data_IF_287506521327
#
_entry.id   IF_287506521327
#
_cell.length_a   1.000
_cell.length_b   1.000
_cell.length_c   1.000
_cell.angle_alpha   90.00
_cell.angle_beta   90.00
_cell.angle_gamma   90.00
#
_symmetry.space_group_name_H-M   'P 1'
#
loop_
_entity.id
_entity.type
_entity.pdbx_description
1 polymer ?
#
# COMPACT_ATOMS: atom_id res chain seq x y z
N UNK A 1 -12.37 15.15 -9.27
CA UNK A 1 -12.86 16.46 -8.53
C UNK A 1 -12.15 17.66 -9.20
N UNK A 2 -11.25 17.92 -9.89
CA UNK A 2 -10.92 19.29 -10.12
C UNK A 2 -11.44 20.12 -11.88
N UNK A 3 -12.20 18.80 -12.65
CA UNK A 3 -12.94 19.18 -14.07
C UNK A 3 -14.57 19.67 -13.20
N UNK A 4 -14.97 19.65 -12.29
CA UNK A 4 -16.38 20.01 -11.68
C UNK A 4 -16.86 18.75 -12.01
N UNK A 5 -16.79 17.67 -12.34
CA UNK A 5 -17.69 16.18 -13.07
C UNK A 5 -17.80 15.15 -11.20
N UNK A 6 -17.32 15.52 -10.27
CA UNK A 6 -17.70 14.45 -9.21
C UNK A 6 -17.31 15.51 -7.66
N UNK A 7 -18.97 15.64 -7.42
CA UNK A 7 -19.24 16.34 -6.49
C UNK A 7 -18.81 15.60 -4.77
N UNK A 8 -18.73 14.53 -4.54
CA UNK A 8 -18.20 13.56 -3.63
C UNK A 8 -17.26 12.54 -4.04
N UNK A 9 -15.99 12.18 -3.22
CA UNK A 9 -15.26 11.05 -3.22
C UNK A 9 -15.59 9.94 -2.12
N UNK A 10 -16.17 8.98 -1.88
CA UNK A 10 -16.14 8.10 -0.60
C UNK A 10 -16.00 7.14 -1.06
N UNK A 11 -14.16 7.11 -0.46
CA UNK A 11 -13.05 6.02 -0.76
C UNK A 11 -12.32 5.91 0.93
N UNK A 12 -11.46 4.46 0.93
CA UNK A 12 -10.73 4.53 2.40
C UNK A 12 -9.77 4.82 1.72
N UNK A 13 -9.74 6.48 1.71
CA UNK A 13 -8.73 7.60 1.20
C UNK A 13 -8.01 7.92 3.02
N UNK A 14 -6.55 7.67 2.39
CA UNK A 14 -5.59 8.24 4.48
C UNK A 14 -6.25 9.86 4.04
N UNK A 15 -6.23 10.41 5.07
CA UNK A 15 -6.69 11.48 5.36
C UNK A 15 -4.93 11.89 5.47
N UNK A 16 -4.83 12.74 5.26
CA UNK A 16 -2.98 13.92 4.62
C UNK A 16 -3.18 14.91 4.74
N UNK A 17 -2.25 15.40 5.41
CA UNK A 17 -1.96 17.12 5.38
C UNK A 17 -2.18 17.84 4.02
N UNK A 18 -1.40 17.11 2.91
CA UNK A 18 -1.54 17.52 1.14
C UNK A 18 -3.19 17.78 0.41
N UNK A 19 -3.68 16.48 1.07
CA UNK A 19 -5.24 16.76 0.66
C UNK A 19 -6.22 17.66 1.49
N UNK A 20 -6.05 17.45 2.29
CA UNK A 20 -6.70 18.62 3.06
C UNK A 20 -6.49 20.03 3.05
N UNK A 21 -5.35 20.31 2.31
CA UNK A 21 -5.21 21.38 2.04
C UNK A 21 -5.93 21.98 0.56
N UNK A 22 -6.49 20.14 -0.21
CA UNK A 22 -7.26 20.69 -1.06
C UNK A 22 -8.39 20.34 -1.05
N UNK A 23 -8.95 19.78 -0.01
CA UNK A 23 -10.33 18.95 -0.22
C UNK A 23 -10.93 18.93 1.36
N UNK A 24 -12.15 19.26 1.20
CA UNK A 24 -12.73 19.13 2.84
C UNK A 24 -12.94 17.97 3.22
N UNK A 25 -12.54 16.94 3.54
CA UNK A 25 -12.66 15.68 4.40
C UNK A 25 -13.31 15.36 5.73
N UNK A 26 -14.54 14.92 5.87
CA UNK A 26 -14.65 14.49 7.24
C UNK A 26 -14.25 13.68 7.85
N UNK A 27 -14.20 13.71 9.48
CA UNK A 27 -13.81 12.85 9.67
C UNK A 27 -13.71 10.99 9.49
N UNK A 28 -12.32 10.61 10.33
CA UNK A 28 -12.34 8.81 9.48
C UNK A 28 -13.43 8.03 10.03
N UNK A 29 -14.10 7.27 8.93
CA UNK A 29 -15.76 6.26 9.44
C UNK A 29 -14.35 4.89 9.60
N UNK A 30 -13.15 4.89 9.09
CA UNK A 30 -12.26 3.86 9.88
C UNK A 30 -10.95 4.11 9.98
N UNK A 31 -10.17 3.14 10.51
CA UNK A 31 -8.52 2.88 10.96
C UNK A 31 -8.11 2.12 10.27
N UNK A 32 -7.55 2.25 9.07
CA UNK A 32 -7.10 0.89 8.74
C UNK A 32 -5.61 0.60 9.77
N UNK A 33 -4.84 -1.19 9.42
CA UNK A 33 -3.76 -1.02 10.12
C UNK A 33 -3.03 -2.06 8.79
N UNK A 34 -1.99 -1.37 8.39
CA UNK A 34 -1.38 -1.79 7.37
C UNK A 34 -0.50 -3.37 7.78
N UNK A 35 -0.78 -3.74 6.59
CA UNK A 35 -0.35 -5.68 7.01
C UNK A 35 0.00 -5.79 6.13
N UNK A 36 1.33 -6.85 5.90
CA UNK A 36 2.09 -7.59 5.46
C UNK A 36 1.14 -9.31 4.80
N UNK A 37 1.08 -9.35 3.48
CA UNK A 37 0.30 -10.51 3.43
C UNK A 37 1.28 -11.57 2.61
N UNK A 38 1.14 -12.74 2.97
CA UNK A 38 2.36 -13.58 2.96
C UNK A 38 1.58 -15.28 2.79
N UNK A 39 2.47 -16.31 1.72
CA UNK A 39 2.01 -17.36 1.65
C UNK A 39 1.59 -18.11 2.95
N UNK A 40 0.40 -19.15 2.82
CA UNK A 40 0.06 -19.38 4.33
C UNK A 40 1.25 -20.35 4.84
N UNK A 41 2.09 -21.18 3.50
CA UNK A 41 3.26 -21.66 4.56
C UNK A 41 4.21 -20.98 4.94
N UNK A 42 4.51 -19.79 4.41
CA UNK A 42 5.50 -18.60 4.30
C UNK A 42 6.00 -18.65 5.99
N UNK A 43 7.54 -18.43 5.94
CA UNK A 43 8.14 -18.51 7.50
C UNK A 43 8.46 -16.58 7.28
N UNK A 44 7.82 -15.82 6.52
CA UNK A 44 8.11 -14.97 6.58
C UNK A 44 7.34 -13.69 7.77
N UNK A 45 8.30 -12.90 9.07
CA UNK A 45 7.42 -12.46 9.69
C UNK A 45 7.53 -11.16 10.04
N UNK A 46 8.19 -10.07 8.68
CA UNK A 46 7.99 -8.91 8.50
C UNK A 46 9.58 -8.57 8.79
N UNK A 47 10.29 -9.23 8.94
CA UNK A 47 11.81 -8.94 9.84
C UNK A 47 12.74 -8.71 8.77
N UNK A 48 13.76 -7.55 8.86
CA UNK A 48 15.00 -7.51 7.81
C UNK A 48 15.18 -9.12 7.71
N UNK A 49 15.63 -9.90 8.50
CA UNK A 49 15.80 -11.10 8.16
C UNK A 49 15.06 -11.91 7.17
N UNK A 50 13.89 -12.07 7.38
CA UNK A 50 12.62 -12.83 6.44
C UNK A 50 12.62 -12.20 5.03
N UNK A 51 12.93 -11.02 4.85
CA UNK A 51 12.66 -10.14 3.87
C UNK A 51 14.02 -9.50 3.05
N UNK A 52 14.98 -10.06 3.35
CA UNK A 52 16.20 -9.72 3.08
C UNK A 52 16.60 -10.32 1.12
N UNK A 53 16.25 -9.50 0.37
CA UNK A 53 16.48 -10.11 -0.98
C UNK A 53 14.89 -10.20 -1.56
N UNK A 54 13.93 -9.88 -0.98
CA UNK A 54 12.58 -10.44 -1.18
C UNK A 54 12.32 -8.63 -2.36
N UNK A 55 11.47 -9.29 -2.80
CA UNK A 55 10.14 -7.77 -3.01
C UNK A 55 9.08 -7.52 -2.44
N UNK A 56 8.26 -6.94 -2.52
CA UNK A 56 6.84 -6.28 -1.58
C UNK A 56 6.65 -5.56 -2.30
N UNK A 57 5.64 -6.23 -2.73
CA UNK A 57 3.90 -5.79 -3.90
C UNK A 57 3.47 -4.52 -3.13
N UNK A 58 3.56 -3.25 -3.99
CA UNK A 58 2.59 -2.73 -3.15
C UNK A 58 1.45 -1.98 -4.51
N UNK A 59 0.20 -1.53 -4.14
CA UNK A 59 -0.71 -0.98 -4.90
C UNK A 59 -0.46 0.55 -5.42
N UNK A 60 -0.14 1.31 -6.41
CA UNK A 60 0.38 2.55 -6.78
C UNK A 60 -0.54 3.02 -6.86
N UNK A 61 -1.97 3.20 -6.70
CA UNK A 61 -2.99 4.12 -5.98
C UNK A 61 -2.95 4.61 -4.65
N UNK A 62 -1.94 3.33 -3.61
CA UNK A 62 -1.74 3.58 -2.05
C UNK A 62 -0.63 4.13 -1.92
N UNK A 63 -0.81 6.00 -2.05
CA UNK A 63 0.62 6.82 -1.49
C UNK A 63 0.85 6.27 -0.04
N UNK A 64 0.13 6.23 0.66
CA UNK A 64 0.49 6.22 2.18
C UNK A 64 1.18 4.23 2.55
N UNK A 65 0.78 3.64 1.76
CA UNK A 65 1.81 2.35 2.03
C UNK A 65 2.91 2.40 1.10
N UNK A 66 3.32 3.24 -0.25
CA UNK A 66 4.25 3.37 -1.13
C UNK A 66 5.25 3.87 -0.35
N UNK A 67 4.79 5.02 0.50
CA UNK A 67 5.79 5.95 1.20
C UNK A 67 6.07 5.12 2.57
N UNK A 68 5.08 4.15 3.51
CA UNK A 68 5.54 3.20 4.29
C UNK A 68 6.75 2.53 4.11
N UNK A 69 6.42 1.53 3.06
CA UNK A 69 6.79 0.18 2.52
C UNK A 69 8.31 0.85 2.00
N UNK A 70 8.73 2.06 1.28
CA UNK A 70 9.95 2.57 1.49
C UNK A 70 10.66 2.89 2.27
N UNK A 71 10.27 3.48 3.02
CA UNK A 71 10.97 4.27 4.40
C UNK A 71 11.27 3.04 5.10
N UNK A 72 10.80 1.82 5.09
CA UNK A 72 11.46 0.70 6.39
C UNK A 72 11.67 -0.33 5.52
N UNK A 73 11.30 -0.47 4.84
CA UNK A 73 11.85 -2.16 3.64
C UNK A 73 12.96 -1.86 2.89
N UNK A 74 13.29 -0.74 1.90
CA UNK A 74 13.85 -0.58 0.70
C UNK A 74 15.45 -0.61 0.96
N UNK A 75 15.72 -0.82 2.00
CA UNK A 75 17.07 -1.01 2.57
C UNK A 75 17.81 -2.20 2.29
N UNK A 76 16.83 -3.39 2.04
CA UNK A 76 17.03 -4.84 2.29
C UNK A 76 15.74 -5.56 1.40
N UNK A 77 14.51 -5.00 0.99
CA UNK A 77 13.83 -5.36 0.42
C UNK A 77 13.47 -4.48 -1.28
N UNK A 78 13.33 -5.09 -2.00
CA UNK A 78 12.88 -4.18 -3.33
C UNK A 78 11.03 -3.70 -3.48
N UNK A 79 11.26 -2.53 -3.69
CA UNK A 79 9.24 -2.23 -3.88
C UNK A 79 8.96 -2.20 -5.13
N UNK A 80 8.08 -3.42 -5.08
CA UNK A 80 7.34 -3.70 -6.74
C UNK A 80 5.94 -2.59 -6.38
N UNK A 81 5.99 -1.77 -7.51
CA UNK A 81 4.36 -0.77 -7.71
C UNK A 81 4.03 -2.00 -8.55
N UNK A 82 2.45 -2.58 -8.41
CA UNK A 82 1.39 -2.88 -8.95
C UNK A 82 0.03 -1.83 -9.44
N UNK A 83 -0.33 -1.70 -10.54
CA UNK A 83 -1.50 -0.57 -10.56
C UNK A 83 -2.39 -1.29 -9.94
N UNK A 84 -3.17 -2.98 -10.00
CA UNK A 84 -3.85 -3.21 -8.91
C UNK A 84 -3.07 -4.14 -7.94
N UNK A 85 -3.96 -4.46 -6.69
CA UNK A 85 -3.67 -4.81 -5.93
C UNK A 85 -3.66 -6.90 -6.12
N UNK A 86 -4.84 -6.80 -6.90
CA UNK A 86 -4.64 -8.46 -7.36
C UNK A 86 -4.30 -8.87 -8.46
N UNK A 87 -3.39 -8.02 -9.11
CA UNK A 87 -1.77 -8.25 -10.16
C UNK A 87 -1.03 -9.20 -9.02
N UNK A 88 -0.33 -7.97 -7.93
CA UNK A 88 0.24 -8.49 -6.41
C UNK A 88 -0.13 -10.28 -6.29
N UNK A 89 -1.45 -9.98 -5.88
CA UNK A 89 -1.63 -11.34 -4.94
C UNK A 89 -1.45 -12.49 -5.93
N UNK A 90 -2.12 -11.99 -7.23
CA UNK A 90 -1.25 -13.19 -8.38
C UNK A 90 0.31 -13.83 -8.65
N UNK A 91 1.09 -12.61 -7.99
CA UNK A 91 2.30 -12.79 -8.90
C UNK A 91 2.95 -13.18 -7.07
N UNK A 92 2.21 -13.16 -5.87
CA UNK A 92 1.87 -13.72 -4.67
C UNK A 92 2.02 -15.34 -4.85
N UNK A 93 1.06 -15.74 -5.71
CA UNK A 93 0.35 -17.75 -5.54
C UNK A 93 1.67 -17.72 -6.67
N UNK A 94 2.21 -17.29 -7.36
CA UNK A 94 3.06 -17.75 -8.12
C UNK A 94 4.67 -17.94 -7.60
N UNK A 95 5.29 -17.31 -6.83
CA UNK A 95 6.38 -17.03 -6.17
C UNK A 95 7.25 -16.10 -6.50
N UNK A 96 6.57 -14.89 -7.38
CA UNK A 96 7.22 -13.90 -7.70
C UNK A 96 7.74 -12.52 -6.96
N UNK A 97 7.18 -13.01 -5.93
CA UNK A 97 8.16 -11.78 -4.80
C UNK A 97 8.79 -12.26 -4.18
#
# INVERSE_FOLDING_TARGET
MQSGQIDALINTYAMSKERQEKFTMVGPYIRPTFRLIVGANSKVDGTEATLLGKAIGVERGSAANLKYANATFSNYATIQQYDQINDAILDLNTGRD
#
